data_IF_202107502682
#
_entry.id   IF_202107502682
#
_cell.length_a   1.000
_cell.length_b   1.000
_cell.length_c   1.000
_cell.angle_alpha   90.00
_cell.angle_beta   90.00
_cell.angle_gamma   90.00
#
_symmetry.space_group_name_H-M   'P 1'
#
loop_
_entity.id
_entity.type
_entity.pdbx_description
1 polymer ?
#
# COMPACT_ATOMS: atom_id res chain seq x y z
N UNK A 1 0.64 0.40 11.02
CA UNK A 1 -0.52 1.25 10.43
C UNK A 1 -0.96 0.24 9.61
N UNK A 2 -2.55 0.65 9.29
CA UNK A 2 -3.47 0.14 8.26
C UNK A 2 -2.73 0.82 6.64
N UNK A 3 -2.89 -0.13 5.44
CA UNK A 3 -3.17 0.22 4.04
C UNK A 3 -3.97 0.44 3.45
N UNK A 4 -4.41 0.71 2.73
CA UNK A 4 -5.57 0.50 1.59
C UNK A 4 -5.84 1.19 0.17
N UNK A 5 -5.65 0.62 -0.79
CA UNK A 5 -6.08 1.10 -2.26
C UNK A 5 -7.96 1.63 -2.49
N UNK A 6 -8.09 2.52 -2.29
CA UNK A 6 -9.38 3.15 -2.85
C UNK A 6 -9.42 3.52 -4.47
N UNK A 7 -10.17 2.47 -4.97
CA UNK A 7 -10.46 2.49 -6.52
C UNK A 7 -11.57 3.73 -7.06
N UNK A 8 -11.55 4.85 -7.60
CA UNK A 8 -12.37 5.48 -7.94
C UNK A 8 -13.00 5.20 -9.48
N UNK A 9 -12.17 5.12 -10.37
CA UNK A 9 -12.34 4.83 -11.63
C UNK A 9 -11.51 4.11 -12.44
N UNK A 10 -11.49 3.30 -13.31
CA UNK A 10 -10.93 2.63 -14.14
C UNK A 10 -10.97 2.77 -15.36
N UNK A 11 -10.20 2.18 -16.15
CA UNK A 11 -10.15 2.65 -17.98
C UNK A 11 -9.40 3.45 -18.16
N UNK A 12 -9.42 4.39 -19.35
CA UNK A 12 -8.09 5.52 -19.60
C UNK A 12 -7.91 6.87 -19.00
N UNK A 13 -8.28 6.85 -17.94
CA UNK A 13 -8.29 7.59 -17.09
C UNK A 13 -8.99 6.92 -15.70
N UNK A 14 -7.66 6.27 -15.30
CA UNK A 14 -7.85 5.71 -13.72
C UNK A 14 -7.99 6.85 -12.57
N UNK A 15 -8.30 6.45 -11.77
CA UNK A 15 -8.12 7.23 -10.64
C UNK A 15 -8.41 6.31 -9.32
N UNK A 16 -7.23 6.21 -8.33
CA UNK A 16 -7.18 5.54 -6.98
C UNK A 16 -7.09 6.26 -5.75
N UNK A 17 -6.77 6.40 -4.75
CA UNK A 17 -6.26 6.74 -3.89
C UNK A 17 -5.33 5.93 -2.92
N UNK A 18 -4.00 6.10 -2.87
CA UNK A 18 -3.42 5.42 -1.35
C UNK A 18 -3.90 5.71 0.14
N UNK A 19 -4.43 5.32 0.80
CA UNK A 19 -4.56 5.23 2.38
C UNK A 19 -3.88 5.02 3.26
N UNK A 20 -2.73 5.44 3.95
CA UNK A 20 -2.11 5.02 5.15
C UNK A 20 -3.13 5.64 6.11
N UNK A 21 -3.07 4.38 7.56
CA UNK A 21 -3.77 4.98 9.05
C UNK A 21 -2.83 4.26 9.67
N UNK A 22 -2.59 5.29 10.88
CA UNK A 22 -1.84 4.98 12.22
C UNK A 22 -2.73 3.94 13.07
N UNK A 23 -2.27 3.14 13.71
CA UNK A 23 -3.32 1.78 14.05
C UNK A 23 -4.07 2.58 15.63
N UNK A 24 -2.72 3.47 16.08
CA UNK A 24 -3.26 4.20 17.92
C UNK A 24 -3.98 5.01 17.51
N UNK A 25 -3.42 6.27 17.01
CA UNK A 25 -3.93 7.49 16.88
C UNK A 25 -4.88 7.95 15.85
N UNK A 26 -5.22 7.04 14.70
CA UNK A 26 -5.99 6.88 13.85
C UNK A 26 -5.90 7.98 12.94
N UNK A 27 -4.73 8.88 12.92
CA UNK A 27 -4.32 9.77 11.81
C UNK A 27 -3.83 9.10 10.59
N UNK A 28 -4.52 10.04 9.26
CA UNK A 28 -4.47 9.63 8.12
C UNK A 28 -4.20 9.84 7.06
N UNK A 29 -3.42 9.41 6.20
CA UNK A 29 -2.30 10.02 4.58
C UNK A 29 -3.67 9.56 3.86
N UNK A 30 -3.62 10.61 2.99
CA UNK A 30 -3.95 10.13 1.61
C UNK A 30 -3.62 10.72 0.67
N UNK A 31 -3.17 10.32 -0.71
CA UNK A 31 -2.82 10.83 -2.33
C UNK A 31 -3.41 10.20 -3.03
N UNK A 32 -4.24 10.96 -3.70
CA UNK A 32 -4.86 10.50 -5.03
C UNK A 32 -3.28 10.34 -6.22
N UNK A 33 -3.60 8.57 -7.13
CA UNK A 33 -2.69 8.41 -8.09
C UNK A 33 -3.89 7.90 -8.88
N UNK A 34 -3.17 8.10 -10.45
CA UNK A 34 -2.96 7.53 -11.66
C UNK A 34 -3.04 5.93 -11.80
N UNK A 35 -2.19 5.38 -11.41
CA UNK A 35 -1.54 3.98 -11.42
C UNK A 35 -1.52 3.97 -9.71
N UNK A 36 -1.81 2.09 -9.99
CA UNK A 36 -1.13 1.08 -8.73
C UNK A 36 0.11 0.63 -8.36
N UNK A 37 1.18 1.22 -9.51
CA UNK A 37 2.05 0.50 -9.81
C UNK A 37 3.02 0.32 -8.05
N UNK A 38 4.02 -0.72 -8.40
CA UNK A 38 5.27 -0.99 -6.93
C UNK A 38 5.93 0.98 -7.19
N UNK A 39 6.43 1.15 -7.83
CA UNK A 39 7.16 2.81 -8.17
C UNK A 39 6.00 3.98 -7.09
N UNK A 40 4.72 3.87 -7.84
CA UNK A 40 3.70 4.94 -6.93
C UNK A 40 3.17 4.47 -5.15
N UNK A 41 3.34 3.24 -5.05
CA UNK A 41 3.10 2.54 -3.83
C UNK A 41 4.59 2.65 -3.07
N UNK A 42 5.75 2.72 -3.66
CA UNK A 42 6.96 3.60 -2.89
C UNK A 42 6.95 4.78 -2.47
N UNK A 43 6.48 5.56 -3.42
CA UNK A 43 6.85 6.72 -3.09
C UNK A 43 5.69 7.54 -2.29
N UNK A 44 4.72 6.99 -2.19
CA UNK A 44 3.16 7.19 -1.65
C UNK A 44 3.78 6.75 0.25
N UNK A 45 4.39 5.87 0.30
CA UNK A 45 5.05 5.38 1.51
C UNK A 45 6.24 6.97 2.28
N UNK A 46 7.16 6.89 1.42
CA UNK A 46 7.77 7.94 1.68
C UNK A 46 7.45 9.30 2.18
N UNK A 47 5.94 9.95 1.24
CA UNK A 47 5.38 10.61 1.64
C UNK A 47 4.71 10.50 3.05
N UNK A 48 3.77 9.23 3.11
CA UNK A 48 3.50 9.33 3.96
C UNK A 48 4.15 8.96 5.65
N UNK A 49 5.29 8.62 5.74
CA UNK A 49 6.28 8.59 6.83
C UNK A 49 6.80 9.89 6.75
N UNK A 50 7.46 11.07 6.22
CA UNK A 50 7.31 11.85 6.44
C UNK A 50 6.07 13.19 6.74
N UNK A 51 4.82 12.85 6.39
CA UNK A 51 3.68 13.31 7.22
C UNK A 51 3.49 12.88 8.58
N UNK A 52 3.60 11.78 8.59
CA UNK A 52 3.47 11.10 10.20
C UNK A 52 4.80 11.84 11.08
N UNK A 53 5.78 12.12 10.46
CA UNK A 53 7.06 12.61 11.07
C UNK A 53 7.84 11.36 11.68
N UNK A 54 7.60 9.96 11.20
CA UNK A 54 8.45 9.08 11.37
C UNK A 54 7.82 7.61 10.84
N UNK A 55 8.38 6.59 11.23
CA UNK A 55 8.06 5.22 10.59
C UNK A 55 7.53 4.36 11.34
N UNK A 56 6.30 3.99 11.48
CA UNK A 56 5.63 3.01 12.49
C UNK A 56 6.18 1.20 12.08
N UNK A 57 6.40 0.79 13.20
CA UNK A 57 7.07 -0.37 13.52
C UNK A 57 7.01 -1.67 12.20
N UNK A 58 5.07 -1.49 12.37
CA UNK A 58 4.54 -2.12 11.58
C UNK A 58 3.51 -1.48 10.68
N UNK A 59 3.60 -2.49 9.15
CA UNK A 59 2.25 -1.98 8.08
C UNK A 59 1.92 -3.44 8.19
N UNK A 60 0.37 -2.95 8.16
CA UNK A 60 -0.42 -4.17 7.64
C UNK A 60 -1.38 -3.83 6.09
N UNK A 61 -0.63 -4.88 5.12
CA UNK A 61 -1.57 -4.24 4.02
C UNK A 61 -2.82 -5.28 3.94
N UNK A 62 -3.83 -5.04 3.17
CA UNK A 62 -4.76 -5.91 2.64
C UNK A 62 -4.24 -6.61 1.36
N UNK A 63 -4.97 -7.56 0.80
CA UNK A 63 -4.48 -8.48 -0.52
C UNK A 63 -4.48 -7.53 -2.04
N UNK A 64 -3.84 -6.43 -1.86
CA UNK A 64 -3.19 -5.50 -2.93
C UNK A 64 -1.90 -6.13 -3.65
N UNK A 65 -2.31 -6.89 -5.15
CA UNK A 65 -1.33 -7.34 -6.00
C UNK A 65 -0.51 -6.81 -5.74
N UNK A 66 -0.13 -5.51 -5.98
CA UNK A 66 1.29 -5.09 -6.02
C UNK A 66 1.95 -5.61 -5.01
N UNK A 67 1.67 -6.06 -3.70
CA UNK A 67 2.15 -6.64 -2.74
C UNK A 67 2.26 -8.06 -2.69
N UNK A 68 1.51 -8.60 -2.65
CA UNK A 68 1.58 -10.32 -3.17
C UNK A 68 1.32 -10.67 -5.03
N UNK A 69 2.86 -10.88 -5.05
CA UNK A 69 2.67 -11.34 -6.35
C UNK A 69 2.02 -12.74 -6.77
N UNK A 70 2.10 -13.38 -5.77
CA UNK A 70 1.05 -14.72 -5.36
C UNK A 70 0.46 -15.42 -3.54
N UNK A 71 -0.77 -15.62 -3.67
CA UNK A 71 -1.05 -16.47 -2.80
C UNK A 71 -0.68 -18.09 -2.47
N UNK A 72 -0.04 -18.44 -1.50
CA UNK A 72 -0.10 -20.02 -1.13
C UNK A 72 1.26 -20.93 -2.55
N UNK A 73 2.61 -20.16 -2.58
CA UNK A 73 3.33 -20.59 -4.15
C UNK A 73 4.09 -21.91 -2.83
N UNK A 74 4.39 -21.63 -1.76
CA UNK A 74 4.56 -22.84 -1.24
C UNK A 74 4.10 -23.78 0.23
N UNK A 75 2.89 -23.38 0.47
CA UNK A 75 2.01 -24.17 0.59
C UNK A 75 1.30 -22.96 2.12
N UNK A 76 -0.11 -23.09 2.84
CA UNK A 76 -0.76 -22.55 3.73
C UNK A 76 0.32 -21.27 4.29
N UNK A 77 -0.32 -20.19 4.47
CA UNK A 77 0.49 -18.88 4.84
C UNK A 77 1.76 -19.22 4.56
N UNK A 78 2.61 -19.23 3.01
CA UNK A 78 3.44 -18.64 2.65
C UNK A 78 3.12 -17.83 1.33
N UNK A 79 3.39 -16.49 1.49
CA UNK A 79 3.01 -15.41 0.57
C UNK A 79 4.15 -15.53 -0.11
N UNK A 80 4.30 -15.52 -1.73
CA UNK A 80 5.31 -14.79 -2.08
C UNK A 80 5.02 -13.00 -2.71
N UNK A 81 6.02 -12.49 -1.68
CA UNK A 81 5.93 -10.85 -1.52
C UNK A 81 6.98 -10.70 -3.29
N UNK A 82 6.73 -9.36 -3.69
CA UNK A 82 7.31 -8.63 -4.69
C UNK A 82 8.78 -8.27 -4.22
N UNK A 83 9.64 -8.68 -5.18
CA UNK A 83 11.13 -8.82 -4.42
C UNK A 83 11.87 -7.63 -4.52
N UNK A 84 11.03 -6.81 -4.71
CA UNK A 84 11.20 -4.81 -4.43
C UNK A 84 10.52 -4.23 -3.29
N UNK A 85 10.24 -5.31 -2.23
CA UNK A 85 9.80 -5.31 -0.96
C UNK A 85 10.44 -5.71 -0.10
N UNK A 86 11.58 -6.43 -0.23
CA UNK A 86 12.19 -6.95 0.80
C UNK A 86 14.07 -6.44 0.64
#
# INVERSE_FOLDING_TARGET
MQMDWIEFRKGKNPLSAFVATLGYSRVSYVCFVENEKLSTLLQCHEDAFDYFGGIPSQALYDNMKTVILARDAYGLGKHRFNSGML
#
